data_IF_959996815323
#
_entry.id   IF_959996815323
#
_cell.length_a   1.000
_cell.length_b   1.000
_cell.length_c   1.000
_cell.angle_alpha   90.00
_cell.angle_beta   90.00
_cell.angle_gamma   90.00
#
_symmetry.space_group_name_H-M   'P 1'
#
loop_
_entity.id
_entity.type
_entity.pdbx_description
1 polymer ?
#
# COMPACT_ATOMS: atom_id res chain seq x y z
N UNK A 1 9.89 -6.36 -14.96
CA UNK A 1 9.42 -4.86 -14.54
C UNK A 1 8.84 -5.30 -13.11
N UNK A 2 9.25 -4.72 -11.59
CA UNK A 2 8.90 -4.01 -10.93
C UNK A 2 8.02 -2.74 -11.34
N UNK A 3 6.48 -3.24 -11.28
CA UNK A 3 5.38 -2.40 -11.01
C UNK A 3 5.14 -0.98 -9.77
N UNK A 4 6.10 -1.19 -8.96
CA UNK A 4 5.90 -0.47 -7.29
C UNK A 4 7.57 -0.98 -7.43
N UNK A 5 8.57 0.48 -6.73
CA UNK A 5 9.50 0.15 -5.93
C UNK A 5 9.41 -0.49 -4.44
N UNK A 6 10.62 -0.93 -4.40
CA UNK A 6 10.55 -0.87 -2.67
C UNK A 6 10.49 -0.33 -1.74
N UNK A 7 10.68 1.39 -1.80
CA UNK A 7 10.10 1.79 -0.91
C UNK A 7 9.22 2.60 -0.89
N UNK A 8 8.01 2.07 -2.14
CA UNK A 8 7.24 2.95 -2.30
C UNK A 8 6.14 1.87 -1.36
N UNK A 9 6.51 0.02 -1.84
CA UNK A 9 5.86 -0.85 -0.87
C UNK A 9 6.01 -0.42 0.72
N UNK A 10 7.07 -0.15 1.17
CA UNK A 10 7.38 0.20 2.49
C UNK A 10 6.61 1.60 2.57
N UNK A 11 6.41 2.21 2.26
CA UNK A 11 5.77 3.50 3.01
C UNK A 11 4.38 2.81 2.80
N UNK A 12 3.44 1.93 2.17
CA UNK A 12 2.39 1.40 2.01
C UNK A 12 2.40 0.93 3.37
N UNK A 13 3.12 -0.35 3.49
CA UNK A 13 2.75 -1.20 5.04
C UNK A 13 3.34 0.31 6.07
N UNK A 14 3.62 0.99 5.67
CA UNK A 14 4.29 1.87 6.98
C UNK A 14 2.85 2.78 7.86
N UNK A 15 2.09 3.04 6.28
CA UNK A 15 1.08 3.87 6.05
C UNK A 15 -0.14 3.07 6.78
N UNK A 16 -0.52 2.18 6.76
CA UNK A 16 -1.47 0.48 7.08
C UNK A 16 -0.96 1.05 8.59
N UNK A 17 0.68 0.53 9.09
CA UNK A 17 0.90 0.06 10.35
C UNK A 17 0.80 1.29 11.36
N UNK A 18 0.72 2.46 10.83
CA UNK A 18 0.21 3.87 11.38
C UNK A 18 -0.99 4.17 11.68
N UNK A 19 -1.72 2.98 11.57
CA UNK A 19 -3.60 3.23 11.10
C UNK A 19 -4.18 4.21 10.68
N UNK A 20 -3.34 4.82 9.62
CA UNK A 20 -3.77 6.12 8.69
C UNK A 20 -4.99 5.36 7.84
N UNK A 21 -5.55 4.21 7.83
CA UNK A 21 -6.57 3.49 7.33
C UNK A 21 -6.34 2.29 6.59
N UNK A 22 -7.93 2.13 6.28
CA UNK A 22 -7.91 0.61 5.68
C UNK A 22 -6.99 0.32 4.69
N UNK A 23 -6.43 -1.00 3.72
CA UNK A 23 -6.17 -1.47 2.83
C UNK A 23 -6.50 -0.30 1.81
N UNK A 24 -7.96 -0.25 1.53
CA UNK A 24 -8.42 0.71 0.73
C UNK A 24 -8.08 1.79 0.13
N UNK A 25 -8.83 2.40 1.81
CA UNK A 25 -8.30 3.89 1.97
C UNK A 25 -6.61 4.18 1.42
N UNK A 26 -5.62 3.48 1.84
CA UNK A 26 -4.03 3.64 1.43
C UNK A 26 -4.23 3.48 0.34
N UNK A 27 -4.82 2.15 -0.75
CA UNK A 27 -4.79 2.10 -2.02
C UNK A 27 -5.38 3.33 -2.90
N UNK A 28 -6.53 3.85 -2.43
CA UNK A 28 -7.06 5.22 -3.22
C UNK A 28 -6.30 6.00 -2.92
N UNK A 29 -6.11 6.44 -1.87
CA UNK A 29 -5.11 7.68 -1.61
C UNK A 29 -3.73 7.61 -2.15
N UNK A 30 -3.12 6.68 -2.75
CA UNK A 30 -1.97 6.44 -4.17
C UNK A 30 -1.89 6.16 -5.20
N UNK A 31 -3.30 5.89 -5.05
CA UNK A 31 -4.08 5.69 -6.83
C UNK A 31 -4.04 4.45 -7.30
N UNK A 32 -3.81 3.25 -6.31
CA UNK A 32 -3.58 2.03 -6.69
C UNK A 32 -5.34 1.26 -6.53
N UNK A 33 -5.41 0.69 -7.51
CA UNK A 33 -6.18 -0.13 -7.96
C UNK A 33 -6.18 -1.46 -7.07
N UNK A 34 -5.57 -2.23 -6.46
CA UNK A 34 -5.34 -3.28 -5.79
C UNK A 34 -5.22 -3.20 -4.54
N UNK A 35 -6.29 -3.50 -3.71
CA UNK A 35 -6.23 -3.30 -2.05
C UNK A 35 -5.63 -4.98 -1.56
N UNK A 36 -5.57 -5.45 -2.67
CA UNK A 36 -5.03 -7.20 -2.36
C UNK A 36 -3.57 -7.23 -2.64
N UNK A 37 -2.94 -6.18 -3.43
CA UNK A 37 -1.48 -6.19 -3.43
C UNK A 37 -1.00 -5.83 -2.21
N UNK A 38 -1.61 -4.86 -1.43
CA UNK A 38 -0.99 -4.26 0.31
C UNK A 38 -0.85 -5.69 1.19
N UNK A 39 -2.27 -6.60 1.13
CA UNK A 39 -2.34 -7.95 1.34
C UNK A 39 -1.05 -8.63 1.47
N UNK A 40 -0.39 -9.03 0.11
CA UNK A 40 0.48 -9.44 0.23
C UNK A 40 2.10 -9.03 0.27
N UNK A 41 1.56 -7.27 0.67
CA UNK A 41 3.11 -7.20 1.54
C UNK A 41 3.04 -6.35 2.72
N UNK A 42 2.05 -6.11 3.61
CA UNK A 42 1.94 -6.66 5.16
C UNK A 42 2.43 -8.14 5.47
#
# INVERSE_FOLDING_TARGET
MAKYSYEFKKQLVSEYLDNQGSYASISQKHGMSSSCQLKTWV
#
